data_IF_529108616100
#
_entry.id   IF_529108616100
#
_cell.length_a   1.000
_cell.length_b   1.000
_cell.length_c   1.000
_cell.angle_alpha   90.00
_cell.angle_beta   90.00
_cell.angle_gamma   90.00
#
_symmetry.space_group_name_H-M   'P 1'
#
loop_
_entity.id
_entity.type
_entity.pdbx_description
1 polymer ?
#
# COMPACT_ATOMS: atom_id res chain seq x y z
N UNK A 1 27.46 -11.19 53.99
CA UNK A 1 27.04 -11.43 52.77
C UNK A 1 26.15 -10.74 51.77
N UNK A 2 26.72 -9.96 50.88
CA UNK A 2 26.12 -9.02 49.60
C UNK A 2 26.30 -9.80 48.79
N UNK A 3 24.38 -10.22 48.35
CA UNK A 3 24.46 -10.78 46.66
C UNK A 3 24.43 -9.57 46.12
N UNK A 4 25.32 -8.90 45.34
CA UNK A 4 24.99 -8.22 44.57
C UNK A 4 23.95 -8.27 43.26
N UNK A 5 22.77 -8.35 42.83
CA UNK A 5 22.46 -8.69 41.98
C UNK A 5 22.41 -7.59 40.59
N UNK A 6 23.25 -8.01 39.79
CA UNK A 6 23.87 -7.07 38.45
C UNK A 6 22.48 -7.52 37.78
N UNK A 7 21.60 -6.27 37.16
CA UNK A 7 20.46 -6.32 36.67
C UNK A 7 20.80 -6.01 35.02
N UNK A 8 21.49 -7.01 34.30
CA UNK A 8 21.91 -6.69 33.29
C UNK A 8 20.49 -6.28 32.33
N UNK A 9 20.13 -4.99 31.96
CA UNK A 9 18.93 -4.20 31.33
C UNK A 9 19.53 -4.00 29.69
N UNK A 10 18.86 -5.60 29.46
CA UNK A 10 19.06 -5.62 27.76
C UNK A 10 17.94 -4.77 27.51
N UNK A 11 18.81 -3.35 26.68
CA UNK A 11 18.87 -2.28 26.02
C UNK A 11 18.32 -2.77 24.37
N UNK A 12 16.94 -3.47 24.83
CA UNK A 12 16.47 -3.51 22.95
C UNK A 12 16.52 -1.68 23.00
N UNK A 13 17.22 -1.58 21.96
CA UNK A 13 17.48 0.03 21.40
C UNK A 13 16.67 0.12 20.60
N UNK A 14 15.58 0.90 20.78
CA UNK A 14 14.41 0.92 19.66
C UNK A 14 14.88 1.43 18.52
N UNK A 15 16.01 1.43 17.98
CA UNK A 15 16.41 1.73 16.63
C UNK A 15 16.87 0.43 15.62
N UNK A 16 16.75 -0.42 16.78
CA UNK A 16 16.42 -2.01 15.48
C UNK A 16 15.41 -2.90 15.12
N UNK A 17 14.21 -1.75 15.50
CA UNK A 17 13.15 -1.78 14.77
C UNK A 17 13.09 -1.24 13.60
N UNK A 18 14.12 -1.55 12.62
CA UNK A 18 14.28 -0.62 11.27
C UNK A 18 13.20 -1.08 10.59
N UNK A 19 12.59 0.23 10.50
CA UNK A 19 11.36 0.12 9.16
C UNK A 19 11.75 -0.23 7.68
N UNK A 20 12.45 -1.05 7.53
CA UNK A 20 13.04 -1.97 6.44
C UNK A 20 13.01 -3.75 6.24
N UNK A 21 12.57 -3.77 7.23
CA UNK A 21 12.04 -5.17 7.65
C UNK A 21 10.75 -5.55 6.71
N UNK A 22 10.62 -6.05 5.65
CA UNK A 22 9.38 -6.35 5.06
C UNK A 22 8.38 -7.03 6.14
N UNK A 23 7.23 -6.81 6.20
CA UNK A 23 5.98 -6.96 6.60
C UNK A 23 4.96 -8.02 5.61
N UNK A 24 4.97 -9.24 5.78
CA UNK A 24 4.29 -10.24 4.57
C UNK A 24 3.30 -10.37 5.53
N UNK A 25 1.77 -10.83 4.47
CA UNK A 25 0.38 -11.40 4.92
C UNK A 25 0.22 -12.27 3.72
N UNK A 26 -0.58 -13.16 3.52
CA UNK A 26 -1.10 -13.99 2.65
C UNK A 26 -2.75 -14.21 3.26
N UNK A 27 -3.63 -13.18 1.83
CA UNK A 27 -4.81 -12.99 1.76
C UNK A 27 -5.29 -13.58 0.53
N UNK A 28 -6.24 -14.42 0.26
CA UNK A 28 -6.90 -15.19 -0.97
C UNK A 28 -5.76 -15.61 -1.95
N UNK A 29 -5.22 -16.35 -1.53
CA UNK A 29 -3.41 -16.57 -2.72
C UNK A 29 -2.45 -15.81 -2.78
N UNK A 30 -2.71 -14.65 -2.26
CA UNK A 30 -1.99 -13.23 -2.68
C UNK A 30 -0.72 -13.04 -1.31
N UNK A 31 0.32 -12.83 -1.97
CA UNK A 31 1.32 -12.49 -0.88
C UNK A 31 1.30 -10.98 -0.63
N UNK A 32 1.03 -10.40 0.03
CA UNK A 32 0.70 -8.93 0.40
C UNK A 32 1.94 -8.35 1.06
N UNK A 33 2.25 -7.52 0.92
CA UNK A 33 3.41 -6.84 1.56
C UNK A 33 3.29 -5.28 1.83
N UNK A 34 2.92 -5.13 2.94
CA UNK A 34 2.22 -3.75 3.80
C UNK A 34 3.59 -3.29 4.48
N UNK A 35 4.33 -3.14 4.68
CA UNK A 35 5.81 -2.46 4.86
C UNK A 35 6.93 -2.92 4.43
N UNK A 36 8.33 -2.02 4.82
CA UNK A 36 9.50 -2.52 4.39
C UNK A 36 9.89 -2.85 2.68
N UNK A 37 9.31 -2.17 2.25
CA UNK A 37 9.14 -1.88 0.82
C UNK A 37 9.98 -0.30 0.07
N UNK A 38 9.95 -0.41 -0.97
CA UNK A 38 10.27 0.62 -2.06
C UNK A 38 10.21 0.45 -3.24
N UNK A 39 9.68 1.21 -3.76
CA UNK A 39 9.89 1.21 -5.68
C UNK A 39 11.42 2.18 -6.35
N UNK A 40 11.60 0.97 -7.15
CA UNK A 40 13.44 1.72 -7.45
C UNK A 40 12.94 1.55 -9.14
N UNK A 41 13.78 2.16 -9.66
CA UNK A 41 13.95 2.50 -11.26
C UNK A 41 14.86 1.43 -11.47
N UNK A 42 14.38 0.54 -13.05
CA UNK A 42 14.83 -0.30 -13.68
C UNK A 42 16.17 -0.41 -13.84
N UNK A 43 17.25 0.96 -13.33
CA UNK A 43 18.44 1.20 -13.21
C UNK A 43 19.13 1.46 -12.05
N UNK A 44 18.45 1.42 -10.87
CA UNK A 44 19.05 1.69 -9.57
C UNK A 44 19.60 -0.14 -9.31
N UNK A 45 20.82 0.66 -8.98
CA UNK A 45 21.58 -0.77 -8.20
C UNK A 45 21.14 -0.65 -6.80
N UNK A 46 20.76 -2.20 -6.43
CA UNK A 46 20.12 -2.78 -4.95
C UNK A 46 21.01 -4.15 -4.77
N UNK A 47 21.36 -4.51 -3.57
CA UNK A 47 21.36 -6.22 -3.02
C UNK A 47 20.64 -7.12 -3.54
N UNK A 48 20.65 -7.66 -4.13
CA UNK A 48 19.78 -8.81 -5.04
C UNK A 48 18.84 -9.20 -3.87
N UNK A 49 19.31 -9.76 -2.52
CA UNK A 49 18.53 -10.26 -1.61
C UNK A 49 17.25 -9.29 -1.40
N UNK A 50 17.30 -8.30 -1.65
CA UNK A 50 16.66 -7.31 -1.31
C UNK A 50 15.35 -7.86 -2.46
N UNK A 51 15.38 -7.83 -3.41
CA UNK A 51 14.41 -7.50 -4.38
C UNK A 51 13.40 -8.28 -3.87
N UNK A 52 12.13 -8.21 -3.69
CA UNK A 52 10.91 -8.60 -3.54
C UNK A 52 9.87 -8.97 -4.79
N UNK A 53 10.07 -8.11 -5.69
CA UNK A 53 9.39 -8.37 -6.69
C UNK A 53 9.52 -7.91 -8.03
N UNK A 54 9.14 -7.28 -9.09
CA UNK A 54 8.83 -6.70 -10.33
C UNK A 54 7.26 -6.06 -10.22
N UNK A 55 7.40 -4.60 -10.81
CA UNK A 55 6.36 -3.67 -11.19
C UNK A 55 6.79 -3.32 -12.68
N UNK A 56 5.74 -4.23 -13.50
CA UNK A 56 5.94 -3.20 -14.47
C UNK A 56 7.58 -3.41 -14.90
N UNK A 57 8.32 -2.03 -15.93
CA UNK A 57 9.55 -1.52 -15.88
C UNK A 57 9.96 -1.50 -14.67
N UNK A 58 9.63 -1.27 -13.69
CA UNK A 58 10.22 -1.17 -12.42
C UNK A 58 10.37 -2.56 -11.24
N UNK A 59 11.15 -2.42 -10.20
CA UNK A 59 11.27 -3.48 -9.20
C UNK A 59 10.88 -2.90 -7.61
N UNK A 60 10.53 -4.10 -6.86
CA UNK A 60 10.25 -3.52 -5.48
C UNK A 60 11.28 -4.17 -4.30
N UNK A 61 11.80 -3.29 -4.03
CA UNK A 61 12.87 -3.90 -2.96
C UNK A 61 12.18 -3.40 -1.25
N UNK A 62 13.44 -4.58 -0.54
CA UNK A 62 13.25 -3.81 1.04
C UNK A 62 14.09 -2.48 0.58
N UNK A 63 13.25 -1.79 1.68
CA UNK A 63 13.69 -0.29 1.93
C UNK A 63 12.38 0.45 3.13
N UNK A 64 12.63 1.61 3.16
CA UNK A 64 11.60 2.33 3.73
C UNK A 64 9.88 2.64 2.57
N UNK A 65 9.24 2.68 3.41
CA UNK A 65 8.06 2.58 2.36
C UNK A 65 7.71 4.21 2.10
N UNK A 66 7.09 4.85 1.26
CA UNK A 66 6.21 5.62 0.36
C UNK A 66 5.35 5.95 1.22
N UNK A 67 4.76 6.93 2.15
CA UNK A 67 3.97 6.95 2.69
C UNK A 67 2.29 6.85 2.01
N UNK A 68 2.31 7.31 0.71
CA UNK A 68 1.16 6.94 -0.32
C UNK A 68 0.93 5.64 -0.77
N UNK A 69 2.16 4.45 -0.29
CA UNK A 69 1.81 3.47 -0.66
C UNK A 69 1.51 2.76 0.77
N UNK A 70 0.40 1.82 0.62
CA UNK A 70 -0.33 1.29 1.31
C UNK A 70 0.23 -0.45 1.43
N UNK A 71 0.50 -1.11 0.24
CA UNK A 71 0.91 -2.43 0.37
C UNK A 71 1.43 -2.57 -1.27
N UNK A 72 2.01 -3.85 -1.74
CA UNK A 72 2.79 -4.27 -2.85
C UNK A 72 2.03 -5.73 -2.21
N UNK A 73 1.34 -5.63 -3.67
CA UNK A 73 0.71 -7.08 -3.99
C UNK A 73 1.26 -7.92 -4.87
N UNK A 74 1.47 -8.94 -4.49
CA UNK A 74 1.99 -9.67 -5.69
C UNK A 74 1.22 -11.08 -6.48
N UNK A 75 0.74 -11.07 -7.73
CA UNK A 75 -0.01 -11.80 -8.16
C UNK A 75 1.06 -13.20 -8.94
N UNK A 76 0.28 -14.32 -8.90
CA UNK A 76 1.24 -15.45 -9.43
C UNK A 76 1.11 -15.57 -11.19
N UNK A 77 0.63 -14.70 -11.41
CA UNK A 77 0.29 -14.42 -12.74
C UNK A 77 1.64 -12.85 -13.42
N UNK A 78 2.27 -12.32 -12.30
CA UNK A 78 3.13 -11.39 -12.50
C UNK A 78 2.95 -10.16 -12.57
N UNK A 79 2.03 -10.19 -12.84
CA UNK A 79 0.76 -8.69 -12.61
C UNK A 79 0.49 -7.82 -11.22
N UNK A 80 1.87 -7.62 -10.85
CA UNK A 80 2.02 -7.02 -9.47
C UNK A 80 1.65 -5.47 -9.19
N UNK A 81 1.14 -4.93 -8.49
CA UNK A 81 0.75 -3.88 -8.27
C UNK A 81 0.57 -3.16 -7.27
N UNK A 82 0.38 -1.96 -6.33
CA UNK A 82 0.92 -1.56 -5.28
C UNK A 82 -0.39 -0.50 -5.37
N UNK A 83 -1.11 -1.18 -3.49
CA UNK A 83 -2.45 -0.32 -3.46
C UNK A 83 -2.22 1.32 -3.16
N UNK A 84 -2.43 2.15 -3.33
CA UNK A 84 -2.04 3.86 -3.34
C UNK A 84 -3.21 3.88 -2.15
N UNK A 85 -2.60 5.02 -1.26
CA UNK A 85 -3.48 5.29 -0.45
C UNK A 85 -4.74 6.34 -0.38
N UNK A 86 -4.88 6.33 -1.70
CA UNK A 86 -6.21 6.89 -1.84
C UNK A 86 -7.13 6.00 -2.56
N UNK A 87 -8.86 6.96 -2.46
CA UNK A 87 -9.80 5.97 -2.98
C UNK A 87 -10.66 7.26 -3.47
N UNK A 88 -11.14 6.75 -5.07
CA UNK A 88 -12.31 8.02 -5.22
C UNK A 88 -13.47 7.32 -5.07
N UNK A 89 -14.63 8.05 -4.66
CA UNK A 89 -15.77 8.22 -4.79
C UNK A 89 -16.66 9.00 -5.47
N UNK A 90 -17.75 7.97 -6.46
CA UNK A 90 -18.33 9.09 -7.23
C UNK A 90 -19.63 8.55 -6.34
N UNK A 91 -20.03 10.02 -6.37
CA UNK A 91 -22.03 10.32 -5.56
C UNK A 91 -22.57 10.84 -7.07
N UNK A 92 -24.10 10.84 -6.53
CA UNK A 92 -24.69 11.85 -7.55
C UNK A 92 -24.41 13.18 -8.13
N UNK A 93 -24.51 13.89 -9.04
CA UNK A 93 -24.14 15.16 -8.84
C UNK A 93 -24.76 16.44 -8.09
N UNK A 94 -23.82 17.06 -7.26
CA UNK A 94 -24.50 17.70 -6.19
C UNK A 94 -25.00 16.94 -4.86
N UNK A 95 -24.50 16.07 -5.11
CA UNK A 95 -24.92 14.64 -3.50
C UNK A 95 -23.87 14.23 -2.97
N UNK A 96 -23.46 14.93 -1.48
CA UNK A 96 -22.44 14.54 -1.11
C UNK A 96 -22.90 13.04 -0.08
N UNK A 97 -22.61 12.15 -0.56
CA UNK A 97 -22.99 10.25 -0.54
C UNK A 97 -21.78 9.91 0.44
N UNK A 98 -20.94 10.18 0.91
CA UNK A 98 -19.83 10.17 1.44
C UNK A 98 -20.34 9.92 3.28
N UNK A 99 -20.14 8.69 3.42
CA UNK A 99 -20.34 8.35 5.28
C UNK A 99 -19.78 9.48 6.10
N UNK A 100 -20.49 10.14 7.12
CA UNK A 100 -19.83 11.22 8.15
C UNK A 100 -18.91 11.30 8.71
N UNK A 101 -18.68 9.72 8.88
CA UNK A 101 -17.27 8.96 9.87
C UNK A 101 -15.57 9.50 8.71
N UNK A 102 -16.39 9.37 7.58
CA UNK A 102 -15.06 9.46 6.66
C UNK A 102 -14.54 11.33 6.51
N UNK A 103 -13.60 11.18 5.93
CA UNK A 103 -12.86 12.15 5.63
C UNK A 103 -13.26 12.14 3.98
N UNK A 104 -13.11 13.14 3.48
CA UNK A 104 -13.14 13.07 2.47
C UNK A 104 -13.45 14.83 1.71
N UNK A 105 -12.10 15.23 0.54
CA UNK A 105 -12.02 15.93 -0.38
C UNK A 105 -12.80 16.03 -1.68
N UNK A 106 -13.30 16.92 -1.76
CA UNK A 106 -14.17 17.10 -2.80
C UNK A 106 -13.35 17.50 -3.64
N UNK A 107 -13.33 16.20 -5.45
CA UNK A 107 -12.15 17.40 -6.28
C UNK A 107 -13.31 17.86 -7.60
N UNK A 108 -14.73 17.40 -7.54
CA UNK A 108 -16.10 17.66 -8.77
C UNK A 108 -16.83 17.65 -7.82
N UNK A 109 -18.13 18.17 -9.17
CA UNK A 109 -19.52 18.08 -8.29
C UNK A 109 -20.31 16.61 -8.10
N UNK A 110 -19.45 15.57 -8.30
CA UNK A 110 -19.94 14.11 -8.20
C UNK A 110 -19.04 13.35 -7.87
N UNK A 111 -17.35 14.31 -7.84
CA UNK A 111 -16.23 12.91 -7.21
C UNK A 111 -15.62 13.32 -6.08
N UNK A 112 -15.19 12.49 -5.04
CA UNK A 112 -14.43 12.81 -3.88
C UNK A 112 -13.26 12.56 -3.43
N UNK A 113 -12.68 12.03 -3.13
CA UNK A 113 -11.01 11.43 -2.70
C UNK A 113 -11.18 11.50 -1.13
N UNK A 114 -10.68 10.13 -0.97
CA UNK A 114 -10.89 9.95 0.66
C UNK A 114 -8.70 9.15 0.75
N UNK A 115 -8.08 9.58 1.70
CA UNK A 115 -6.64 9.34 2.20
C UNK A 115 -7.32 8.78 3.05
N UNK A 116 -6.59 6.99 3.34
CA UNK A 116 -6.65 6.09 4.41
C UNK A 116 -5.02 6.08 4.58
N UNK A 117 -4.66 5.84 6.36
CA UNK A 117 -3.24 5.86 6.48
C UNK A 117 -2.77 4.22 6.61
N UNK A 118 -3.34 3.34 6.54
CA UNK A 118 -2.98 1.91 6.23
C UNK A 118 -3.46 0.77 5.43
N UNK A 119 -3.21 -0.28 5.52
CA UNK A 119 -3.87 -0.91 4.64
C UNK A 119 -5.16 -1.55 4.86
N UNK A 120 -4.95 -2.18 6.45
CA UNK A 120 -6.42 -1.95 7.27
C UNK A 120 -7.25 -1.70 7.35
N UNK A 121 -6.96 0.07 7.31
CA UNK A 121 -7.95 0.82 7.24
C UNK A 121 -8.71 0.97 5.93
N UNK A 122 -7.60 1.12 4.84
CA UNK A 122 -8.12 0.84 3.24
C UNK A 122 -9.10 -0.28 3.07
N UNK A 123 -9.15 -1.77 3.76
CA UNK A 123 -10.18 -2.55 3.24
C UNK A 123 -10.79 -2.14 4.24
N UNK A 124 -11.09 -1.69 5.28
CA UNK A 124 -12.18 -0.86 5.86
C UNK A 124 -13.23 -0.33 5.67
N UNK A 125 -11.96 0.83 4.67
CA UNK A 125 -13.10 1.76 4.10
C UNK A 125 -13.56 1.01 2.95
N UNK A 126 -12.90 0.52 1.88
CA UNK A 126 -13.24 -0.56 0.98
C UNK A 126 -14.87 -0.79 0.97
N UNK A 127 -15.17 -2.15 2.10
CA UNK A 127 -16.10 -2.67 2.48
C UNK A 127 -17.66 -1.72 2.95
N UNK A 128 -16.91 -0.16 3.64
CA UNK A 128 -17.96 0.46 4.20
C UNK A 128 -18.58 1.25 2.97
N UNK A 129 -17.62 1.71 1.88
CA UNK A 129 -18.14 2.44 0.75
C UNK A 129 -18.98 1.40 0.29
N UNK A 130 -18.61 0.10 -0.06
CA UNK A 130 -19.57 -0.98 -0.88
C UNK A 130 -20.39 -1.23 -0.96
N UNK A 131 -20.83 -0.95 0.90
CA UNK A 131 -22.08 -1.45 1.17
C UNK A 131 -23.26 -0.02 1.59
N UNK A 132 -22.14 1.18 1.00
CA UNK A 132 -23.04 2.47 1.51
C UNK A 132 -23.92 2.34 -0.01
N UNK A 133 -25.41 3.10 0.56
CA UNK A 133 -26.63 3.79 -0.66
C UNK A 133 -26.13 4.72 -1.49
N UNK A 134 -26.13 5.30 -2.61
CA UNK A 134 -26.27 6.61 -3.01
C UNK A 134 -24.92 7.04 -3.75
N UNK A 135 -23.87 5.87 -3.87
CA UNK A 135 -22.27 5.85 -3.97
C UNK A 135 -22.31 5.12 -5.51
N UNK A 136 -22.62 5.87 -6.62
CA UNK A 136 -22.28 5.10 -7.91
C UNK A 136 -21.12 4.81 -8.21
N UNK A 137 -19.83 5.04 -7.96
CA UNK A 137 -18.81 3.95 -8.14
C UNK A 137 -17.69 4.32 -6.76
N UNK A 138 -17.04 3.26 -7.04
CA UNK A 138 -15.73 3.31 -5.80
C UNK A 138 -14.41 2.99 -6.30
N UNK A 139 -13.32 3.60 -6.50
CA UNK A 139 -12.82 3.09 -7.70
C UNK A 139 -10.83 3.70 -6.41
N UNK A 140 -10.73 2.31 -6.09
CA UNK A 140 -9.54 2.66 -5.22
C UNK A 140 -8.14 2.90 -6.49
N UNK A 141 -6.87 3.86 -5.89
CA UNK A 141 -6.04 3.83 -6.86
C UNK A 141 -4.98 3.22 -6.76
N UNK A 142 -4.43 2.39 -7.81
CA UNK A 142 -3.44 1.46 -7.91
C UNK A 142 -2.14 2.13 -8.52
N UNK A 143 -0.70 1.89 -8.26
CA UNK A 143 0.37 2.22 -9.03
C UNK A 143 0.88 0.35 -9.70
N UNK A 144 0.69 0.40 -11.22
CA UNK A 144 1.30 -0.26 -12.18
C UNK A 144 2.70 -0.01 -12.50
N UNK A 145 3.57 -0.60 -13.31
CA UNK A 145 4.86 -0.22 -13.54
C UNK A 145 4.50 -0.14 -15.11
N UNK A 146 5.07 0.54 -16.00
CA UNK A 146 5.36 0.75 -17.36
C UNK A 146 5.36 -0.99 -17.98
N UNK A 147 4.30 -1.51 -18.14
CA UNK A 147 4.19 -2.72 -19.48
C UNK A 147 4.82 -2.34 -20.47
N UNK A 148 5.63 -2.12 -21.39
CA UNK A 148 6.06 -1.93 -22.61
C UNK A 148 5.13 -2.76 -23.23
N UNK A 149 3.90 -2.26 -24.33
CA UNK A 149 3.02 -2.45 -24.99
C UNK A 149 4.37 -3.48 -26.25
N UNK A 150 3.98 -4.45 -26.52
CA UNK A 150 4.38 -5.38 -27.64
C UNK A 150 3.86 -4.48 -28.76
N UNK A 151 5.19 -3.85 -29.28
CA UNK A 151 4.85 -3.29 -29.94
C UNK A 151 4.39 -4.58 -31.33
N UNK A 152 3.29 -4.59 -32.13
CA UNK A 152 3.03 -5.33 -33.00
C UNK A 152 3.66 -4.70 -33.94
N UNK A 153 5.20 -5.42 -34.22
CA UNK A 153 5.62 -5.30 -35.38
C UNK A 153 4.81 -6.00 -36.78
N UNK A 154 4.04 -5.26 -37.49
CA UNK A 154 3.62 -5.89 -38.89
C UNK A 154 5.06 -5.82 -39.39
#
# INVERSE_FOLDING_TARGET
>A
MKKTFILAAALCSAAACSSNQAVTMNENGKEIITDGFRVVSADESFPAEDLLGPLGDKKVVRGRKDPSHLAFVKNDNGHNYIIVNKILVTCPKNVNCIPADLQAKQLSRSVYEITVGSYEKWKSVQDELNGTQGIKQVAPAFEHGIIPSLKNSR
#
